data_IF_520887081077
#
_entry.id   IF_520887081077
#
_cell.length_a   1.000
_cell.length_b   1.000
_cell.length_c   1.000
_cell.angle_alpha   90.00
_cell.angle_beta   90.00
_cell.angle_gamma   90.00
#
_symmetry.space_group_name_H-M   'P 1'
#
loop_
_entity.id
_entity.type
_entity.pdbx_description
1 polymer ?
#
# COMPACT_ATOMS: atom_id res chain seq x y z
N UNK A 1 14.07 -23.33 -0.18
CA UNK A 1 14.05 -21.67 -0.55
C UNK A 1 13.02 -21.74 -1.47
N UNK A 2 12.06 -21.22 -0.87
CA UNK A 2 10.73 -20.65 -1.34
C UNK A 2 10.81 -19.39 -2.40
N UNK A 3 10.97 -19.16 -3.57
CA UNK A 3 10.96 -17.95 -3.97
C UNK A 3 10.29 -17.13 -3.88
N UNK A 4 11.03 -15.75 -3.73
CA UNK A 4 9.91 -14.48 -3.42
C UNK A 4 8.53 -14.43 -3.59
N UNK A 5 8.75 -14.97 -5.47
CA UNK A 5 7.63 -15.40 -6.07
C UNK A 5 6.11 -16.36 -5.88
N UNK A 6 6.79 -17.18 -5.13
CA UNK A 6 6.08 -18.62 -4.50
C UNK A 6 4.88 -17.42 -3.43
N UNK A 7 5.83 -16.68 -2.90
CA UNK A 7 4.96 -16.04 -1.33
C UNK A 7 3.58 -15.12 -2.21
N UNK A 8 4.41 -14.47 -3.04
CA UNK A 8 3.34 -13.11 -3.79
C UNK A 8 2.05 -14.12 -4.42
N UNK A 9 2.38 -15.35 -4.74
CA UNK A 9 1.15 -15.88 -5.09
C UNK A 9 -0.18 -16.39 -4.24
N UNK A 10 0.11 -16.65 -2.99
CA UNK A 10 -0.44 -16.55 -2.44
C UNK A 10 -0.90 -15.53 -1.44
N UNK A 11 -0.54 -14.20 -1.23
CA UNK A 11 -1.14 -13.07 -1.42
C UNK A 11 -2.43 -13.13 -1.02
N UNK A 12 -3.42 -12.45 -0.12
CA UNK A 12 -4.52 -11.97 -0.04
C UNK A 12 -4.35 -10.69 0.58
N UNK A 13 -4.90 -9.63 0.82
CA UNK A 13 -4.05 -8.29 1.39
C UNK A 13 -4.88 -7.08 0.71
N UNK A 14 -5.46 -6.02 1.63
CA UNK A 14 -6.15 -5.40 1.06
C UNK A 14 -4.95 -4.21 1.75
N UNK A 15 -4.79 -2.57 1.13
CA UNK A 15 -4.70 -1.32 1.43
C UNK A 15 -5.24 -0.32 1.07
N UNK A 16 -6.04 0.62 2.12
CA UNK A 16 -5.83 2.28 1.71
C UNK A 16 -5.25 2.59 1.86
N UNK A 17 -4.49 4.06 1.03
CA UNK A 17 -3.78 4.95 1.25
C UNK A 17 -4.70 6.33 1.13
N UNK A 18 -4.84 7.21 2.62
CA UNK A 18 -5.55 8.28 2.27
C UNK A 18 -4.30 10.02 2.81
N UNK A 19 -4.21 9.88 1.97
CA UNK A 19 -3.43 11.36 1.91
C UNK A 19 -4.78 12.97 1.31
N UNK A 20 -4.72 13.95 2.43
CA UNK A 20 -5.79 14.81 2.58
C UNK A 20 -7.10 14.08 2.16
N UNK A 21 -7.51 15.13 1.15
CA UNK A 21 -9.14 14.27 0.51
C UNK A 21 -9.37 13.19 -0.59
N UNK A 22 -7.76 12.70 -0.48
CA UNK A 22 -7.41 11.82 -1.79
C UNK A 22 -7.58 10.10 -0.84
N UNK A 23 -8.06 9.24 -1.49
CA UNK A 23 -8.24 7.71 -1.36
C UNK A 23 -7.78 7.04 -2.58
N UNK A 24 -6.41 6.22 -2.54
CA UNK A 24 -6.17 5.13 -3.07
C UNK A 24 -6.28 3.78 -2.49
N UNK A 25 -7.09 2.93 -3.06
CA UNK A 25 -7.08 1.45 -3.03
C UNK A 25 -6.29 0.48 -3.45
N UNK A 26 -5.45 -0.63 -3.08
CA UNK A 26 -4.91 -1.68 -3.84
C UNK A 26 -5.77 -2.96 -3.16
N UNK A 27 -5.88 -3.91 -3.75
CA UNK A 27 -6.27 -4.79 -3.34
C UNK A 27 -5.44 -6.23 -3.90
N UNK A 28 -4.75 -6.96 -3.13
CA UNK A 28 -4.06 -7.98 -3.94
C UNK A 28 -4.90 -9.29 -3.37
N UNK A 29 -5.37 -10.47 -4.52
CA UNK A 29 -6.07 -11.37 -4.31
C UNK A 29 -5.73 -12.89 -4.59
N UNK A 30 -5.21 -13.62 -4.07
CA UNK A 30 -4.46 -14.94 -4.78
C UNK A 30 -2.94 -14.29 -5.97
N UNK A 31 -2.67 -13.53 -5.32
CA UNK A 31 -1.20 -12.95 -6.10
C UNK A 31 -1.86 -11.96 -7.16
N UNK A 32 -3.05 -12.09 -7.30
CA UNK A 32 -3.98 -10.28 -8.44
C UNK A 32 -3.98 -9.66 -7.74
N UNK A 33 -3.12 -8.51 -8.29
CA UNK A 33 -3.11 -6.85 -7.88
C UNK A 33 -4.66 -6.11 -8.34
N UNK A 34 -5.81 -5.56 -7.83
CA UNK A 34 -5.92 -4.60 -8.27
C UNK A 34 -6.04 -3.30 -7.70
N UNK A 35 -5.96 -2.41 -8.03
CA UNK A 35 -6.19 -0.79 -7.34
C UNK A 35 -6.82 -0.28 -8.23
N UNK A 36 -7.41 0.94 -7.63
CA UNK A 36 -8.31 2.25 -8.01
C UNK A 36 -8.22 3.45 -7.51
N UNK A 37 -8.79 4.58 -7.34
CA UNK A 37 -8.17 6.01 -6.97
C UNK A 37 -10.18 5.94 -6.31
N UNK A 38 -10.13 6.39 -4.96
CA UNK A 38 -11.21 6.30 -3.96
C UNK A 38 -11.25 5.02 -3.09
N UNK A 39 -12.11 5.12 -2.06
CA UNK A 39 -12.19 4.35 -0.71
C UNK A 39 -12.81 3.09 -1.54
N UNK A 40 -11.55 2.01 -0.51
CA UNK A 40 -11.74 0.79 -0.60
C UNK A 40 -12.99 -0.24 -0.78
N UNK A 41 -13.49 -0.80 -1.58
CA UNK A 41 -15.14 -0.79 -1.62
C UNK A 41 -15.18 -1.97 -0.68
N UNK A 42 -14.51 -2.41 0.28
CA UNK A 42 -14.82 -3.22 1.78
C UNK A 42 -13.94 -2.74 2.97
N UNK A 43 -13.85 -2.77 3.88
CA UNK A 43 -12.87 -2.60 4.86
C UNK A 43 -11.41 -2.94 4.73
N UNK A 44 -10.62 -2.16 4.56
CA UNK A 44 -8.72 -2.51 4.17
C UNK A 44 -8.20 -3.09 5.42
N UNK A 45 -7.42 -4.12 5.07
CA UNK A 45 -6.58 -4.40 5.92
C UNK A 45 -5.30 -4.07 6.83
N UNK A 46 -5.20 -2.81 5.72
CA UNK A 46 -4.07 -2.06 6.30
C UNK A 46 -4.83 -0.31 6.06
N UNK A 47 -4.87 0.47 6.86
CA UNK A 47 -4.96 2.18 6.24
C UNK A 47 -4.08 2.80 6.37
N UNK A 48 -2.89 3.65 5.75
CA UNK A 48 -1.86 4.18 5.62
C UNK A 48 -2.45 5.69 5.51
N UNK A 49 -2.49 6.51 6.67
CA UNK A 49 -2.73 7.87 6.41
C UNK A 49 -1.39 8.81 6.25
N UNK A 50 -1.31 9.35 5.55
CA UNK A 50 -0.25 10.41 5.34
C UNK A 50 -0.88 11.90 6.04
N UNK A 51 0.16 11.89 7.22
CA UNK A 51 -0.42 13.32 7.46
C UNK A 51 -0.22 14.64 6.78
N UNK A 52 -1.30 15.39 6.59
CA UNK A 52 -1.32 16.80 5.79
C UNK A 52 -2.10 16.79 4.67
N UNK A 53 -3.00 18.31 4.17
CA UNK A 53 -3.93 18.74 4.23
C UNK A 53 -4.10 18.84 2.51
N UNK A 54 -3.00 18.84 2.21
CA UNK A 54 -2.91 18.68 0.76
C UNK A 54 -2.56 17.34 -0.12
N UNK A 55 -3.45 17.14 -1.43
CA UNK A 55 -3.18 15.55 -2.04
C UNK A 55 -1.53 15.64 -2.17
N UNK A 56 -0.67 14.96 -1.76
CA UNK A 56 0.71 15.20 -2.20
C UNK A 56 1.17 14.07 -3.76
N UNK A 57 2.02 14.61 -4.45
CA UNK A 57 2.24 13.93 -5.63
C UNK A 57 2.33 12.45 -5.15
N UNK A 58 2.37 11.27 -5.89
CA UNK A 58 2.62 10.25 -5.57
C UNK A 58 4.11 9.65 -4.70
N UNK A 59 5.13 10.06 -5.42
CA UNK A 59 6.72 10.26 -4.80
C UNK A 59 6.63 10.71 -3.41
N UNK A 60 5.65 11.76 -2.85
CA UNK A 60 6.07 12.36 -1.94
C UNK A 60 5.72 11.57 -0.74
N UNK A 61 4.39 10.73 -0.62
CA UNK A 61 3.39 9.58 -0.40
C UNK A 61 4.29 8.40 -0.03
N UNK A 62 5.27 8.02 -1.37
CA UNK A 62 5.98 6.88 -0.86
C UNK A 62 7.21 7.33 -0.02
N UNK A 63 7.38 8.55 0.17
CA UNK A 63 8.57 9.07 1.00
C UNK A 63 8.13 9.13 2.25
N UNK A 64 7.10 9.30 2.74
CA UNK A 64 6.61 9.61 4.19
C UNK A 64 6.00 8.28 4.41
N UNK A 65 5.91 6.98 3.68
CA UNK A 65 5.59 5.59 3.99
C UNK A 65 7.30 5.18 4.21
N UNK A 66 8.06 5.82 3.70
CA UNK A 66 9.76 5.03 3.87
C UNK A 66 10.28 5.70 4.98
N UNK A 67 9.45 6.81 5.02
CA UNK A 67 10.33 7.57 6.86
C UNK A 67 9.76 7.37 7.96
N UNK A 68 8.64 7.08 8.19
CA UNK A 68 7.67 6.20 9.00
C UNK A 68 6.17 7.67 9.16
N UNK A 69 6.32 9.02 8.59
CA UNK A 69 5.82 9.91 8.83
C UNK A 69 4.58 9.55 8.39
N UNK A 70 3.51 8.25 8.84
CA UNK A 70 2.32 8.15 8.42
C UNK A 70 1.79 7.54 9.73
N UNK A 71 0.54 7.51 9.51
CA UNK A 71 -0.18 6.64 10.65
C UNK A 71 -0.89 5.76 10.48
N UNK A 72 -0.78 4.46 10.92
CA UNK A 72 -0.91 3.04 10.77
C UNK A 72 -2.33 2.79 11.32
N UNK A 73 -3.34 2.15 10.46
CA UNK A 73 -4.69 1.82 11.48
C UNK A 73 -4.70 -0.02 10.37
N UNK A 74 -4.25 -0.98 11.42
CA UNK A 74 -4.03 -2.25 10.82
C UNK A 74 -2.86 -3.11 11.44
N UNK A 75 -2.33 -4.20 11.02
CA UNK A 75 -0.95 -4.99 11.01
C UNK A 75 0.00 -3.90 10.26
N UNK A 76 0.46 -3.48 11.51
CA UNK A 76 2.23 -2.99 10.73
C UNK A 76 2.83 -3.62 9.85
N UNK A 77 2.76 -5.15 9.85
CA UNK A 77 3.49 -5.92 8.65
C UNK A 77 3.20 -5.99 7.43
N UNK A 78 2.07 -5.30 7.61
CA UNK A 78 1.44 -5.52 5.85
C UNK A 78 1.48 -4.48 5.05
N UNK A 79 2.32 -3.22 5.58
CA UNK A 79 3.45 -1.81 5.63
C UNK A 79 4.90 -2.26 4.60
N UNK A 80 5.41 -3.19 4.93
CA UNK A 80 6.68 -3.91 4.44
C UNK A 80 5.97 -5.01 3.18
N UNK A 81 5.17 -5.61 3.12
CA UNK A 81 4.44 -6.21 1.84
C UNK A 81 3.78 -5.22 0.70
N UNK A 82 3.18 -4.17 1.49
CA UNK A 82 3.28 -3.19 0.62
C UNK A 82 4.04 -2.45 -0.37
N UNK A 83 5.19 -2.16 0.53
CA UNK A 83 6.70 -1.72 -0.08
C UNK A 83 7.31 -2.78 -1.15
N UNK A 84 7.30 -4.27 -0.90
CA UNK A 84 7.62 -4.93 -1.49
C UNK A 84 7.01 -5.00 -2.95
N UNK A 85 5.81 -4.92 -3.10
CA UNK A 85 4.86 -5.22 -3.98
C UNK A 85 4.53 -4.17 -5.07
N UNK A 86 4.62 -2.66 -4.31
CA UNK A 86 4.49 -1.29 -5.03
C UNK A 86 6.05 -0.58 -5.35
N UNK A 87 7.19 -0.88 -5.27
CA UNK A 87 8.34 -0.12 -5.53
C UNK A 87 8.26 -0.65 -6.87
N UNK A 88 8.39 0.30 -7.35
CA UNK A 88 9.01 -0.08 -8.74
C UNK A 88 10.20 -0.63 -9.02
N UNK A 89 10.43 -1.71 -9.86
CA UNK A 89 11.65 -2.60 -10.07
C UNK A 89 13.00 -1.63 -10.34
N UNK A 90 13.95 -1.74 -9.04
CA UNK A 90 15.30 -0.69 -9.31
C UNK A 90 15.51 -1.35 -10.97
N UNK A 91 15.42 -0.08 -12.16
CA UNK A 91 15.92 -0.30 -13.34
C UNK A 91 17.27 -0.55 -12.72
N UNK A 92 18.09 -1.22 -13.20
CA UNK A 92 19.64 -1.83 -13.50
C UNK A 92 20.25 -0.77 -14.25
#
# INVERSE_FOLDING_TARGET
MTSNRDAASELTASWEIRAGRASLHAVVTDGHLTSGTGPAPSEPDLVITVLGDAVPPYREIMRAIKSGEVELSGPPSLLDTFALAFTPPAVQ
#
